data_IF_908574814700
#
_entry.id   IF_908574814700
#
_cell.length_a   1.000
_cell.length_b   1.000
_cell.length_c   1.000
_cell.angle_alpha   90.00
_cell.angle_beta   90.00
_cell.angle_gamma   90.00
#
_symmetry.space_group_name_H-M   'P 1'
#
loop_
_entity.id
_entity.type
_entity.pdbx_description
1 polymer ?
#
# COMPACT_ATOMS: atom_id res chain seq x y z
N UNK A 1 -32.42 -23.87 -0.67
CA UNK A 1 -32.20 -23.08 0.44
C UNK A 1 -30.40 -23.23 0.73
N UNK A 2 -30.29 -24.26 1.35
CA UNK A 2 -29.19 -25.22 1.95
C UNK A 2 -27.90 -24.51 1.26
N UNK A 3 -27.75 -24.93 -0.49
CA UNK A 3 -26.67 -24.94 -1.31
C UNK A 3 -26.27 -23.14 -1.26
N UNK A 4 -27.57 -22.70 -1.67
CA UNK A 4 -26.94 -20.75 -1.72
C UNK A 4 -26.35 -20.40 -0.46
N UNK A 5 -26.72 -20.93 1.06
CA UNK A 5 -26.39 -20.68 2.26
C UNK A 5 -24.76 -21.00 2.28
N UNK A 6 -24.25 -22.51 1.87
CA UNK A 6 -23.24 -22.94 1.56
C UNK A 6 -22.56 -22.10 0.67
N UNK A 7 -22.66 -21.73 -0.64
CA UNK A 7 -22.02 -20.80 -1.52
C UNK A 7 -22.07 -19.41 -0.79
N UNK A 8 -22.68 -19.06 -0.20
CA UNK A 8 -22.62 -17.42 0.36
C UNK A 8 -21.61 -17.84 1.46
N UNK A 9 -21.67 -18.71 2.66
CA UNK A 9 -20.23 -18.81 3.12
C UNK A 9 -19.32 -19.18 2.91
N UNK A 10 -18.85 -20.16 1.41
CA UNK A 10 -17.36 -20.35 1.12
C UNK A 10 -16.99 -18.84 0.10
N UNK A 11 -18.05 -18.07 -0.31
CA UNK A 11 -17.38 -16.90 -0.63
C UNK A 11 -16.96 -15.89 0.08
N UNK A 12 -17.88 -15.90 1.65
CA UNK A 12 -16.96 -14.94 2.48
C UNK A 12 -16.22 -15.59 3.04
N UNK A 13 -15.34 -16.61 3.17
CA UNK A 13 -14.30 -17.33 4.04
C UNK A 13 -13.47 -16.74 2.92
N UNK A 14 -13.69 -16.92 1.19
CA UNK A 14 -12.48 -16.91 0.59
C UNK A 14 -12.46 -15.63 0.79
N UNK A 15 -13.05 -14.59 0.58
CA UNK A 15 -12.94 -12.79 0.46
C UNK A 15 -12.16 -12.78 1.79
N UNK A 16 -12.20 -13.05 3.24
CA UNK A 16 -11.69 -13.24 4.56
C UNK A 16 -10.67 -13.81 4.22
N UNK A 17 -10.21 -14.82 3.24
CA UNK A 17 -8.80 -14.96 3.38
C UNK A 17 -8.03 -14.66 2.40
N UNK A 18 -8.29 -13.95 1.13
CA UNK A 18 -7.70 -12.69 -0.14
C UNK A 18 -7.50 -11.90 0.72
N UNK A 19 -8.63 -11.30 1.59
CA UNK A 19 -8.15 -10.14 2.70
C UNK A 19 -6.68 -10.11 3.96
N UNK A 20 -6.82 -11.47 4.13
CA UNK A 20 -5.99 -12.05 5.27
C UNK A 20 -4.93 -12.58 4.69
N UNK A 21 -4.90 -12.90 3.07
CA UNK A 21 -3.23 -13.32 2.97
C UNK A 21 -2.33 -12.57 2.41
N UNK A 22 -2.26 -11.23 2.01
CA UNK A 22 -1.62 -10.15 2.01
C UNK A 22 -0.84 -9.69 3.75
N UNK A 23 -1.27 -10.59 4.94
CA UNK A 23 -1.09 -10.11 6.12
C UNK A 23 0.20 -11.23 6.55
N UNK A 24 -0.50 -12.59 5.79
CA UNK A 24 0.32 -13.70 6.28
C UNK A 24 1.19 -14.03 5.23
N UNK A 25 1.46 -13.63 3.80
CA UNK A 25 2.46 -13.60 3.26
C UNK A 25 3.38 -12.20 3.43
N UNK A 26 4.21 -12.78 4.19
CA UNK A 26 5.47 -13.09 4.45
C UNK A 26 6.19 -13.01 3.06
N UNK A 27 6.71 -12.42 2.41
CA UNK A 27 8.00 -13.10 1.32
C UNK A 27 8.92 -12.99 2.29
N UNK A 28 9.89 -14.58 2.31
CA UNK A 28 10.77 -14.80 3.16
C UNK A 28 11.63 -14.11 3.55
N UNK A 29 11.75 -14.36 5.29
CA UNK A 29 12.46 -13.54 5.90
C UNK A 29 13.89 -14.41 5.76
N UNK A 30 14.93 -13.99 4.64
CA UNK A 30 15.96 -14.27 4.69
C UNK A 30 17.10 -13.34 5.73
N UNK A 31 16.37 -13.48 7.28
CA UNK A 31 17.23 -13.86 8.84
C UNK A 31 16.01 -13.76 9.88
N UNK A 32 15.61 -14.71 10.40
CA UNK A 32 15.03 -14.79 11.98
C UNK A 32 15.80 -14.06 12.84
N UNK A 33 14.89 -12.50 12.60
CA UNK A 33 15.50 -11.52 14.00
C UNK A 33 14.39 -10.90 14.28
N UNK A 34 13.08 -11.07 14.89
CA UNK A 34 12.19 -10.83 15.21
C UNK A 34 12.04 -9.60 16.27
N UNK A 35 13.29 -8.82 16.28
CA UNK A 35 13.77 -7.94 17.48
C UNK A 35 13.92 -6.42 16.76
N UNK A 36 13.64 -6.14 15.37
CA UNK A 36 13.70 -4.83 14.71
C UNK A 36 12.77 -4.80 13.40
N UNK A 37 11.73 -3.81 14.01
CA UNK A 37 10.91 -3.66 12.89
C UNK A 37 10.99 -3.64 11.57
N UNK A 38 11.39 -4.05 10.52
CA UNK A 38 12.46 -4.56 9.42
C UNK A 38 11.93 -2.92 8.82
N UNK A 39 13.34 -2.18 8.81
CA UNK A 39 13.38 -1.22 8.15
C UNK A 39 12.81 -0.39 7.13
N UNK A 40 12.54 -1.43 5.94
CA UNK A 40 11.76 -1.07 4.88
C UNK A 40 10.15 -0.91 5.26
N UNK A 41 9.81 -1.90 6.32
CA UNK A 41 8.48 -1.30 7.16
C UNK A 41 8.00 -0.40 7.41
N UNK A 42 9.18 0.08 8.39
CA UNK A 42 9.32 1.37 8.91
C UNK A 42 8.90 2.81 7.79
N UNK A 43 9.91 2.74 7.31
CA UNK A 43 9.80 3.71 5.94
C UNK A 43 8.65 3.63 5.39
N UNK A 44 7.75 2.18 4.81
CA UNK A 44 6.66 2.35 4.16
C UNK A 44 5.28 2.95 5.03
N UNK A 45 5.25 2.24 6.58
CA UNK A 45 4.46 3.25 7.45
C UNK A 45 4.91 4.44 7.24
N UNK A 46 6.07 5.04 7.47
CA UNK A 46 6.11 6.78 7.45
C UNK A 46 5.66 7.34 6.36
N UNK A 47 5.38 6.32 4.92
CA UNK A 47 5.53 7.20 3.70
C UNK A 47 3.66 6.76 3.36
N UNK A 48 3.16 6.37 4.36
CA UNK A 48 1.53 6.12 4.59
C UNK A 48 1.01 7.19 5.44
N UNK A 49 1.37 7.43 6.32
CA UNK A 49 1.46 8.24 7.14
C UNK A 49 1.79 10.08 6.42
N UNK A 50 2.30 10.00 5.68
CA UNK A 50 2.38 11.14 5.11
C UNK A 50 1.69 11.31 3.20
N UNK A 51 1.73 10.25 3.10
CA UNK A 51 0.35 10.45 2.15
C UNK A 51 -1.30 10.28 2.84
N UNK A 52 -1.63 10.30 3.72
CA UNK A 52 -2.80 10.32 4.79
C UNK A 52 -2.93 12.02 5.41
N UNK A 53 -1.55 12.41 5.98
CA UNK A 53 -1.87 13.71 6.51
C UNK A 53 -1.71 14.42 5.37
N UNK A 54 -1.25 14.60 4.20
CA UNK A 54 -1.41 15.40 2.96
C UNK A 54 -2.96 15.71 2.20
N UNK A 55 -3.56 14.30 2.04
CA UNK A 55 -4.61 14.21 1.77
C UNK A 55 -5.62 14.62 2.76
N UNK A 56 -5.73 14.55 3.95
CA UNK A 56 -6.47 14.66 5.57
C UNK A 56 -6.43 16.51 4.89
N UNK A 57 -5.02 16.94 5.00
CA UNK A 57 -4.99 18.81 5.05
C UNK A 57 -5.68 19.15 3.79
N UNK A 58 -5.70 18.37 2.75
CA UNK A 58 -6.39 18.86 1.27
C UNK A 58 -8.05 19.06 1.48
N UNK A 59 -8.38 17.91 2.26
CA UNK A 59 -9.76 17.65 2.39
C UNK A 59 -10.01 18.98 3.05
N UNK A 60 -9.59 19.13 4.38
CA UNK A 60 -9.63 20.52 5.13
C UNK A 60 -10.07 21.74 4.50
N UNK A 61 -8.72 21.78 3.48
CA UNK A 61 -8.59 23.09 2.93
C UNK A 61 -9.77 23.32 1.68
N UNK A 62 -9.78 22.17 0.97
CA UNK A 62 -11.22 21.89 -0.03
C UNK A 62 -12.44 22.64 0.97
N UNK A 63 -13.06 22.00 2.09
CA UNK A 63 -13.99 21.75 3.01
C UNK A 63 -14.20 23.76 3.43
N UNK A 64 -12.56 24.77 3.85
CA UNK A 64 -12.64 25.87 4.03
C UNK A 64 -13.01 26.63 3.19
N UNK A 65 -12.50 26.22 2.08
CA UNK A 65 -12.58 27.34 0.90
C UNK A 65 -14.20 27.33 0.35
N UNK A 66 -15.09 26.40 0.61
CA UNK A 66 -16.66 25.72 0.07
C UNK A 66 -17.52 26.29 1.29
N UNK A 67 -16.82 26.16 2.71
CA UNK A 67 -17.50 27.48 3.73
C UNK A 67 -17.14 28.97 3.39
N UNK A 68 -16.41 29.58 2.72
CA UNK A 68 -15.87 30.27 2.57
C UNK A 68 -14.81 31.00 3.55
N UNK A 69 -14.47 30.01 4.47
CA UNK A 69 -13.13 30.36 5.78
C UNK A 69 -11.89 30.95 4.99
N UNK A 70 -11.98 30.34 3.55
CA UNK A 70 -10.36 30.25 2.77
C UNK A 70 -10.81 31.24 1.74
N UNK A 71 -9.72 32.16 1.17
CA UNK A 71 -10.32 33.04 0.19
C UNK A 71 -9.70 31.96 -1.00
N UNK A 72 -9.94 32.21 -2.41
CA UNK A 72 -9.56 31.83 -3.95
C UNK A 72 -8.60 31.86 -3.94
N UNK A 73 -7.92 32.89 -3.99
CA UNK A 73 -6.23 33.14 -4.00
C UNK A 73 -5.72 32.63 -3.08
N UNK A 74 -5.93 32.58 -1.90
CA UNK A 74 -5.15 31.79 -0.41
C UNK A 74 -5.20 30.06 -0.78
N UNK A 75 -6.62 29.67 -1.57
CA UNK A 75 -6.89 28.50 -1.58
C UNK A 75 -5.89 27.89 -3.03
N UNK A 76 -5.56 28.78 -4.26
CA UNK A 76 -4.85 28.37 -4.74
C UNK A 76 -3.66 28.00 -4.49
N UNK A 77 -3.04 29.33 -3.82
CA UNK A 77 -1.61 29.47 -3.05
C UNK A 77 -1.10 27.97 -2.44
N UNK A 78 -2.17 27.57 -1.62
CA UNK A 78 -2.16 26.44 -0.57
C UNK A 78 -2.47 24.90 -1.35
N UNK A 79 -3.08 24.87 -2.24
CA UNK A 79 -3.23 23.23 -2.87
C UNK A 79 -2.42 23.14 -3.44
N UNK A 80 -1.45 23.64 -4.09
CA UNK A 80 -0.53 23.48 -5.23
C UNK A 80 0.51 22.65 -4.36
N UNK A 81 1.56 23.06 -3.24
CA UNK A 81 2.12 22.38 -2.56
C UNK A 81 1.67 21.24 -2.08
N UNK A 82 0.39 21.50 -1.40
CA UNK A 82 -0.29 19.95 -0.86
C UNK A 82 0.01 19.25 -1.84
N UNK A 83 -0.81 19.01 -2.78
CA UNK A 83 -0.47 18.16 -4.01
C UNK A 83 0.58 17.43 -4.21
N UNK A 84 1.45 18.06 -4.58
CA UNK A 84 2.65 17.76 -4.37
C UNK A 84 3.76 17.09 -3.41
N UNK A 85 3.33 17.02 -2.04
CA UNK A 85 3.23 16.26 -0.91
C UNK A 85 2.55 14.63 -1.33
N UNK A 86 1.49 15.12 -1.55
CA UNK A 86 0.84 13.52 -1.67
C UNK A 86 1.00 12.99 -2.80
N UNK A 87 1.24 13.02 -3.73
CA UNK A 87 1.84 12.84 -5.01
C UNK A 87 3.20 12.52 -4.79
N UNK A 88 4.02 13.06 -4.34
CA UNK A 88 5.47 12.64 -3.76
C UNK A 88 5.70 11.16 -3.18
N UNK A 89 4.35 11.53 -1.83
CA UNK A 89 3.96 10.33 -1.16
C UNK A 89 3.62 9.30 -1.98
N UNK A 90 2.46 9.03 -2.65
CA UNK A 90 2.27 8.15 -3.32
C UNK A 90 3.18 7.36 -4.35
N UNK A 91 3.85 8.24 -5.10
CA UNK A 91 4.85 7.53 -6.02
C UNK A 91 5.58 7.15 -5.39
N UNK A 92 6.31 6.94 -4.13
CA UNK A 92 7.31 6.84 -3.27
C UNK A 92 6.62 5.29 -2.70
N UNK A 93 5.51 5.44 -2.55
CA UNK A 93 4.29 3.94 -2.02
C UNK A 93 4.29 3.01 -3.62
N UNK A 94 4.48 3.28 -4.77
CA UNK A 94 4.46 2.64 -6.19
C UNK A 94 5.39 1.82 -6.03
N UNK A 95 6.86 3.05 -6.14
CA UNK A 95 8.56 2.18 -6.22
C UNK A 95 8.39 1.37 -5.44
N UNK A 96 8.13 1.31 -4.10
CA UNK A 96 8.58 0.36 -3.46
C UNK A 96 7.35 -0.65 -3.43
N UNK A 97 6.11 -0.93 -4.00
CA UNK A 97 5.04 -1.81 -4.10
C UNK A 97 6.08 -2.60 -5.75
N UNK A 98 6.46 -1.52 -6.60
CA UNK A 98 7.35 -2.16 -7.60
C UNK A 98 8.46 -3.31 -7.10
N UNK A 99 9.30 -2.64 -6.56
CA UNK A 99 10.33 -3.52 -5.76
C UNK A 99 10.43 -4.72 -5.10
N UNK A 100 9.49 -4.63 -4.42
CA UNK A 100 9.19 -5.71 -3.86
C UNK A 100 8.34 -6.88 -4.87
N UNK A 101 7.50 -6.56 -6.37
CA UNK A 101 7.13 -7.13 -7.08
C UNK A 101 8.59 -7.70 -7.97
N UNK A 102 9.13 -7.38 -8.03
CA UNK A 102 10.61 -8.18 -9.50
C UNK A 102 10.98 -8.96 -8.31
N UNK A 103 11.35 -8.71 -7.10
CA UNK A 103 12.24 -9.34 -6.22
C UNK A 103 11.64 -11.14 -5.94
N UNK A 104 10.47 -10.88 -6.42
CA UNK A 104 9.11 -12.20 -6.10
C UNK A 104 9.35 -12.93 -7.68
N UNK A 105 9.71 -12.18 -8.78
CA UNK A 105 9.52 -12.96 -9.98
C UNK A 105 10.95 -14.03 -10.35
N UNK A 106 12.23 -13.92 -9.51
CA UNK A 106 13.51 -14.00 -9.74
C UNK A 106 13.89 -15.71 -9.25
N UNK A 107 12.58 -15.94 -8.29
CA UNK A 107 12.69 -17.21 -7.89
C UNK A 107 12.12 -18.74 -8.81
N UNK A 108 10.94 -18.12 -9.75
CA UNK A 108 10.56 -19.05 -10.54
C UNK A 108 11.28 -19.11 -12.07
N UNK A 109 12.61 -19.54 -12.23
CA UNK A 109 13.23 -19.14 -13.12
C UNK A 109 14.61 -20.03 -13.46
N UNK A 110 14.85 -21.03 -12.64
CA UNK A 110 15.99 -21.89 -12.59
C UNK A 110 15.76 -23.28 -13.65
N UNK A 111 16.15 -23.77 -14.63
CA UNK A 111 16.05 -24.36 -15.65
C UNK A 111 17.15 -25.06 -14.89
N UNK A 112 16.16 -26.54 -14.32
CA UNK A 112 17.37 -27.61 -14.19
C UNK A 112 17.46 -28.26 -15.36
N UNK A 113 18.20 -27.60 -16.10
CA UNK A 113 19.18 -28.02 -17.41
C UNK A 113 20.52 -28.53 -16.40
N UNK A 114 20.87 -29.30 -17.04
CA UNK A 114 22.53 -30.00 -17.04
C UNK A 114 22.36 -30.57 -15.52
N UNK A 115 22.13 -31.82 -15.01
CA UNK A 115 23.20 -32.91 -15.14
C UNK A 115 23.91 -34.26 -16.07
N UNK A 116 24.53 -33.71 -16.84
CA UNK A 116 25.38 -35.01 -17.87
C UNK A 116 26.13 -35.68 -16.55
N UNK A 117 25.75 -36.80 -16.44
CA UNK A 117 26.58 -37.97 -16.53
C UNK A 117 26.20 -38.94 -16.27
#
# INVERSE_FOLDING_TARGET
MTLALALAALLAVASVVVVALPFLRDPEPVSDALDELDAAERHRLELVETRDRALAALKELEFDHRTGTVSNDDYRALVGPLRREAAGALQALERDGATRGVDGIEEEGRPTGERIS
#
